data_IF_933009321472
#
_entry.id   IF_933009321472
#
_cell.length_a   1.000
_cell.length_b   1.000
_cell.length_c   1.000
_cell.angle_alpha   90.00
_cell.angle_beta   90.00
_cell.angle_gamma   90.00
#
_symmetry.space_group_name_H-M   'P 1'
#
loop_
_entity.id
_entity.type
_entity.pdbx_description
1 polymer ?
#
# COMPACT_ATOMS: atom_id res chain seq x y z
N UNK A 1 -21.30 11.22 14.76
CA UNK A 1 -19.99 12.03 13.42
C UNK A 1 -20.71 12.46 12.34
N UNK A 2 -20.11 13.38 11.62
CA UNK A 2 -20.78 14.26 10.45
C UNK A 2 -19.97 13.52 9.22
N UNK A 3 -21.16 12.68 8.79
CA UNK A 3 -20.92 12.06 7.23
C UNK A 3 -21.04 13.00 6.29
N UNK A 4 -19.55 12.77 5.07
CA UNK A 4 -19.25 13.37 4.15
C UNK A 4 -20.68 13.27 3.03
N UNK A 5 -20.61 14.72 1.88
CA UNK A 5 -21.68 14.28 1.16
C UNK A 5 -20.94 13.32 -0.29
N UNK A 6 -22.01 12.47 -0.68
CA UNK A 6 -22.21 11.96 -2.16
C UNK A 6 -20.75 12.47 -2.97
N UNK A 7 -21.30 13.77 -3.18
CA UNK A 7 -20.43 14.58 -4.02
C UNK A 7 -18.29 14.79 -3.26
N UNK A 8 -18.16 14.97 -2.04
CA UNK A 8 -17.30 14.71 -1.74
C UNK A 8 -16.73 13.63 -1.30
N UNK A 9 -16.91 12.38 -1.41
CA UNK A 9 -16.82 10.95 -1.70
C UNK A 9 -16.49 10.51 -3.26
N UNK A 10 -16.77 11.39 -4.13
CA UNK A 10 -16.97 11.18 -5.60
C UNK A 10 -15.13 12.20 -5.78
N UNK A 11 -15.04 13.23 -5.28
CA UNK A 11 -14.18 13.73 -5.57
C UNK A 11 -13.10 13.46 -5.24
N UNK A 12 -12.92 12.84 -3.75
CA UNK A 12 -11.72 11.78 -3.15
C UNK A 12 -11.40 10.58 -4.04
N UNK A 13 -12.74 9.88 -4.22
CA UNK A 13 -12.26 8.70 -5.48
C UNK A 13 -11.61 9.13 -6.84
N UNK A 14 -11.93 10.18 -7.30
CA UNK A 14 -11.70 10.95 -8.33
C UNK A 14 -9.96 11.14 -8.39
N UNK A 15 -9.78 12.09 -7.20
CA UNK A 15 -8.01 12.27 -6.60
C UNK A 15 -7.14 10.64 -6.65
N UNK A 16 -8.14 9.64 -6.38
CA UNK A 16 -7.40 8.27 -6.17
C UNK A 16 -7.06 8.23 -7.40
N UNK A 17 -8.18 7.53 -8.35
CA UNK A 17 -8.06 7.30 -9.62
C UNK A 17 -6.81 8.10 -10.39
N UNK A 18 -6.88 9.72 -10.09
CA UNK A 18 -6.28 10.48 -10.94
C UNK A 18 -4.45 10.03 -10.23
N UNK A 19 -4.50 9.36 -8.66
CA UNK A 19 -3.03 9.39 -8.24
C UNK A 19 -2.62 7.76 -8.91
N UNK A 20 -3.42 7.08 -9.61
CA UNK A 20 -2.68 6.15 -9.61
C UNK A 20 -2.51 5.77 -10.91
N UNK A 21 -2.57 6.78 -11.81
CA UNK A 21 -1.43 7.50 -12.87
C UNK A 21 -0.29 7.63 -13.30
N UNK A 22 0.70 7.32 -13.90
CA UNK A 22 1.73 7.68 -13.99
C UNK A 22 2.51 9.20 -14.60
N UNK A 23 1.60 10.20 -13.75
CA UNK A 23 1.92 11.51 -14.18
C UNK A 23 3.21 12.17 -13.99
N UNK A 24 4.10 11.74 -13.13
CA UNK A 24 5.39 11.48 -13.39
C UNK A 24 6.19 10.56 -14.10
N UNK A 25 6.37 10.86 -15.17
CA UNK A 25 7.54 9.67 -16.33
C UNK A 25 8.90 9.65 -15.56
N UNK A 26 8.80 8.08 -15.06
CA UNK A 26 9.40 7.51 -14.61
C UNK A 26 10.99 7.61 -14.99
N UNK A 27 11.11 7.78 -16.68
CA UNK A 27 12.63 7.17 -17.27
C UNK A 27 12.92 9.19 -17.41
N UNK A 28 12.61 9.76 -17.29
CA UNK A 28 12.83 11.42 -17.70
C UNK A 28 12.55 11.99 -16.31
N UNK A 29 11.80 11.49 -15.13
CA UNK A 29 11.18 12.77 -14.52
C UNK A 29 10.05 13.76 -14.67
N UNK A 30 9.95 14.46 -15.97
CA UNK A 30 8.91 15.11 -16.27
C UNK A 30 7.96 15.06 -15.56
N UNK A 31 7.67 16.23 -15.07
CA UNK A 31 6.13 15.76 -14.02
C UNK A 31 4.75 16.37 -15.06
N UNK A 32 4.11 15.56 -15.51
CA UNK A 32 3.01 16.49 -16.26
C UNK A 32 2.10 17.11 -14.70
N UNK A 33 2.21 17.98 -14.97
CA UNK A 33 1.57 19.10 -13.57
C UNK A 33 -0.24 19.40 -14.03
N UNK A 34 0.33 19.87 -15.22
CA UNK A 34 -1.34 20.48 -15.69
C UNK A 34 -1.69 20.66 -17.16
N UNK A 35 -2.79 20.82 -17.56
CA UNK A 35 -3.04 21.19 -18.75
C UNK A 35 -3.48 19.76 -19.61
N UNK A 36 -3.01 20.19 -21.06
CA UNK A 36 -3.37 18.44 -21.89
C UNK A 36 -1.81 17.89 -21.58
N UNK A 37 -1.13 17.57 -21.15
CA UNK A 37 0.12 17.06 -20.28
C UNK A 37 -0.58 15.90 -18.82
N UNK A 38 -1.11 16.97 -18.25
CA UNK A 38 -1.99 16.25 -17.16
C UNK A 38 -3.00 15.25 -17.76
N UNK A 39 -4.05 15.73 -18.89
CA UNK A 39 -4.68 14.83 -19.52
C UNK A 39 -4.37 13.37 -20.05
N UNK A 40 -3.83 14.03 -20.96
CA UNK A 40 -3.05 12.91 -21.68
C UNK A 40 -2.45 11.73 -20.73
N UNK A 41 -1.67 11.94 -19.02
CA UNK A 41 -1.56 10.72 -18.40
C UNK A 41 -2.65 10.50 -17.80
N UNK A 42 -3.70 11.59 -17.40
CA UNK A 42 -4.83 10.36 -16.90
C UNK A 42 -5.53 9.88 -18.10
N UNK A 43 -5.57 10.10 -19.23
CA UNK A 43 -6.32 8.80 -20.00
C UNK A 43 -5.42 7.43 -20.12
N UNK A 44 -3.81 8.08 -20.21
CA UNK A 44 -2.79 6.69 -19.85
C UNK A 44 -3.11 5.93 -18.55
N UNK A 45 -3.19 6.44 -17.42
CA UNK A 45 -3.82 6.37 -16.11
C UNK A 45 -2.55 5.72 -15.84
N UNK A 46 -2.86 3.97 -15.34
CA UNK A 46 -1.58 3.38 -14.62
C UNK A 46 -0.95 1.86 -16.12
N UNK A 47 -2.04 2.52 -17.52
CA UNK A 47 -2.06 1.59 -18.82
C UNK A 47 -2.39 0.32 -17.89
N UNK A 48 -3.88 0.03 -17.03
CA UNK A 48 -4.28 -0.92 -16.86
C UNK A 48 -5.59 -0.06 -16.78
N UNK A 49 -6.27 -0.62 -15.41
CA UNK A 49 -7.52 -0.50 -14.76
C UNK A 49 -8.55 1.18 -14.56
N UNK A 50 -7.17 1.58 -13.98
CA UNK A 50 -7.53 2.59 -13.44
C UNK A 50 -6.75 3.97 -14.56
N UNK A 51 -8.09 4.12 -15.32
CA UNK A 51 -7.73 5.16 -16.43
C UNK A 51 -9.04 6.09 -16.60
N UNK A 52 -8.75 7.17 -17.00
CA UNK A 52 -10.13 8.15 -17.07
C UNK A 52 -10.68 8.20 -18.34
N UNK A 53 -11.78 8.25 -18.56
CA UNK A 53 -12.65 8.98 -19.97
C UNK A 53 -11.71 10.06 -20.54
N UNK A 54 -11.79 10.70 -21.82
CA UNK A 54 -11.36 12.18 -22.10
C UNK A 54 -12.40 12.88 -21.12
N UNK A 55 -13.37 13.03 -21.55
CA UNK A 55 -14.48 14.07 -20.80
C UNK A 55 -13.99 13.97 -18.71
N UNK A 56 -13.70 12.90 -18.54
CA UNK A 56 -13.63 12.86 -16.86
C UNK A 56 -12.04 13.53 -16.69
N UNK A 57 -10.71 13.24 -17.72
CA UNK A 57 -10.00 13.87 -17.79
C UNK A 57 -9.62 15.27 -17.73
N UNK A 58 -10.66 16.03 -19.22
CA UNK A 58 -10.28 17.31 -19.06
C UNK A 58 -11.15 18.16 -18.08
N UNK A 59 -12.64 17.24 -17.25
CA UNK A 59 -12.75 18.14 -16.25
C UNK A 59 -11.87 18.07 -15.22
N UNK A 60 -11.22 16.90 -14.70
CA UNK A 60 -10.34 17.07 -13.69
C UNK A 60 -9.39 17.89 -13.94
N UNK A 61 -8.80 18.05 -14.91
CA UNK A 61 -7.19 18.89 -15.35
C UNK A 61 -7.62 20.63 -15.30
N UNK A 62 -9.19 20.41 -15.40
CA UNK A 62 -10.24 22.15 -15.00
C UNK A 62 -10.42 22.52 -13.44
N UNK A 63 -10.34 21.20 -12.75
CA UNK A 63 -10.37 21.68 -11.10
C UNK A 63 -9.29 21.31 -10.07
N UNK A 64 -8.39 20.77 -10.92
CA UNK A 64 -7.32 19.93 -9.92
C UNK A 64 -5.47 20.38 -10.90
N UNK A 65 -4.80 20.57 -10.47
CA UNK A 65 -3.29 20.23 -10.80
C UNK A 65 -2.59 19.72 -9.90
N UNK A 66 -1.15 18.84 -9.64
CA UNK A 66 -0.59 18.08 -9.70
C UNK A 66 0.54 18.84 -9.14
N UNK A 67 0.73 19.14 -7.47
CA UNK A 67 1.96 19.51 -7.56
C UNK A 67 3.48 19.04 -7.20
N UNK A 68 2.95 17.76 -6.76
CA UNK A 68 3.85 16.71 -6.88
C UNK A 68 3.61 15.06 -6.65
N UNK A 69 4.59 14.44 -7.48
CA UNK A 69 4.39 13.05 -7.27
C UNK A 69 5.39 12.30 -7.15
N UNK A 70 5.62 11.37 -6.30
CA UNK A 70 6.79 10.27 -6.11
C UNK A 70 6.21 8.97 -6.88
N UNK A 71 7.51 8.97 -7.66
CA UNK A 71 7.23 7.73 -8.11
C UNK A 71 7.71 6.51 -7.11
N UNK A 72 8.01 5.33 -7.61
CA UNK A 72 8.12 3.84 -6.45
C UNK A 72 9.19 4.35 -5.86
N UNK A 73 9.30 4.20 -4.88
CA UNK A 73 10.84 4.09 -4.04
C UNK A 73 11.04 2.51 -4.36
N UNK A 74 11.98 2.69 -3.52
CA UNK A 74 13.05 1.44 -3.36
C UNK A 74 12.22 0.10 -1.98
N UNK A 75 11.15 0.04 -1.85
CA UNK A 75 10.10 -0.19 -0.97
C UNK A 75 8.88 -0.29 -1.86
N UNK A 76 8.53 0.14 -3.02
CA UNK A 76 7.48 0.89 -3.23
C UNK A 76 6.34 1.38 -3.00
N UNK A 77 6.92 2.06 -2.20
CA UNK A 77 5.84 3.43 -1.51
C UNK A 77 5.96 4.74 -3.00
N UNK A 78 4.28 4.98 -3.23
CA UNK A 78 4.69 5.97 -4.09
C UNK A 78 3.36 6.86 -4.06
N UNK A 79 2.93 8.04 -4.29
CA UNK A 79 2.23 8.88 -4.19
C UNK A 79 1.80 10.42 -4.59
N UNK A 80 1.06 10.92 -4.89
CA UNK A 80 0.82 12.01 -5.52
C UNK A 80 0.19 13.02 -4.60
N UNK A 81 0.42 14.51 -4.75
CA UNK A 81 0.08 15.62 -3.77
C UNK A 81 -0.50 16.94 -5.35
N UNK A 82 -1.78 16.81 -4.74
CA UNK A 82 -3.11 17.91 -5.67
C UNK A 82 -3.04 18.87 -4.89
N UNK A 83 -3.46 20.21 -5.82
CA UNK A 83 -3.69 20.91 -5.63
C UNK A 83 -5.13 21.60 -6.05
N UNK A 84 -6.59 22.36 -5.30
CA UNK A 84 -7.58 22.28 -6.57
C UNK A 84 -6.97 23.76 -6.92
N UNK A 85 -7.63 23.96 -8.03
CA UNK A 85 -7.58 25.45 -8.59
C UNK A 85 -9.20 26.49 -8.59
N UNK A 86 -9.91 25.93 -8.02
CA UNK A 86 -11.19 26.20 -8.38
C UNK A 86 -12.21 26.16 -6.98
N UNK A 87 -13.00 26.73 -6.67
CA UNK A 87 -13.91 27.23 -5.37
C UNK A 87 -14.64 26.39 -6.14
N UNK A 88 -16.40 25.63 -5.77
CA UNK A 88 -17.07 25.21 -5.92
C UNK A 88 -17.47 24.23 -4.87
N UNK A 89 -18.49 24.91 -4.23
CA UNK A 89 -19.11 24.53 -3.49
C UNK A 89 -20.35 23.32 -3.58
N UNK A 90 -21.17 23.17 -4.42
CA UNK A 90 -21.51 21.97 -4.92
C UNK A 90 -21.26 20.78 -5.02
N UNK A 91 -19.87 20.86 -5.61
CA UNK A 91 -18.67 19.90 -5.53
C UNK A 91 -17.53 19.62 -4.26
N UNK A 92 -17.97 20.55 -3.55
CA UNK A 92 -17.33 20.10 -2.06
C UNK A 92 -15.73 21.38 -2.73
N UNK A 93 -14.95 21.72 -3.32
CA UNK A 93 -13.80 22.12 -3.76
C UNK A 93 -13.50 23.61 -3.36
N UNK A 94 -12.25 23.29 -2.62
CA UNK A 94 -11.90 24.92 -2.07
C UNK A 94 -10.76 25.26 -2.98
N UNK A 95 -10.42 26.38 -3.71
CA UNK A 95 -9.07 26.70 -4.26
C UNK A 95 -7.83 26.89 -3.33
N UNK A 96 -6.76 25.99 -3.57
CA UNK A 96 -5.52 26.10 -3.15
C UNK A 96 -5.38 24.91 -2.08
N UNK A 97 -6.84 24.36 -1.68
CA UNK A 97 -6.86 23.28 -1.07
C UNK A 97 -6.01 21.53 -1.27
N UNK A 98 -5.14 21.20 -0.16
CA UNK A 98 -4.72 19.99 -0.59
C UNK A 98 -4.87 18.98 0.07
N UNK A 99 -4.50 17.80 -1.34
CA UNK A 99 -4.84 16.77 -0.99
C UNK A 99 -3.52 15.54 -1.46
N UNK A 100 -2.99 14.77 -0.67
CA UNK A 100 -2.52 13.84 -0.56
C UNK A 100 -2.66 12.18 -0.80
N UNK A 101 -2.70 11.50 -1.72
CA UNK A 101 -2.82 10.74 -2.33
C UNK A 101 -2.17 9.25 -2.15
N UNK A 102 -2.27 8.54 -1.48
CA UNK A 102 -1.17 7.38 -1.53
C UNK A 102 -1.63 6.02 -2.89
N UNK A 103 -0.82 5.41 -3.44
CA UNK A 103 -1.61 4.70 -4.40
C UNK A 103 -1.50 3.27 -3.75
N UNK A 104 -2.19 2.66 -4.69
CA UNK A 104 -2.32 0.66 -4.28
C UNK A 104 -1.17 0.39 -4.36
N UNK A 105 -1.18 -1.30 -4.82
CA UNK A 105 -0.69 -2.04 -5.13
C UNK A 105 -0.77 -2.11 -6.70
N UNK A 106 0.68 -1.99 -7.42
CA UNK A 106 1.13 -2.14 -8.38
C UNK A 106 1.36 -3.56 -8.98
N UNK A 107 0.41 -4.47 -8.80
CA UNK A 107 0.64 -6.30 -9.62
C UNK A 107 1.35 -6.45 -10.56
N UNK A 108 1.19 -5.69 -11.52
CA UNK A 108 2.25 -5.92 -12.72
C UNK A 108 2.92 -5.05 -13.05
N UNK A 109 3.25 -4.10 -12.39
CA UNK A 109 4.66 -3.31 -12.26
C UNK A 109 5.34 -3.21 -11.50
N UNK A 110 4.83 -3.54 -10.51
CA UNK A 110 6.19 -3.62 -9.15
C UNK A 110 5.45 -4.73 -8.44
N UNK A 111 4.85 -5.60 -8.51
CA UNK A 111 4.65 -7.40 -8.24
C UNK A 111 5.83 -7.35 -6.96
N UNK A 112 7.04 -7.53 -7.22
CA UNK A 112 7.77 -7.65 -5.66
C UNK A 112 7.81 -6.50 -4.47
N UNK A 113 7.96 -5.39 -4.93
CA UNK A 113 7.80 -4.43 -3.66
C UNK A 113 6.67 -5.11 -3.19
N UNK A 114 5.33 -4.19 -3.91
CA UNK A 114 4.32 -4.08 -3.13
C UNK A 114 3.30 -5.43 -2.79
N UNK A 115 3.36 -6.40 -4.07
CA UNK A 115 2.39 -8.01 -3.53
C UNK A 115 3.77 -8.40 -2.81
N UNK A 116 5.00 -8.99 -2.58
CA UNK A 116 5.48 -10.54 -2.07
C UNK A 116 5.59 -9.68 -0.92
N UNK A 117 6.85 -8.47 -0.94
CA UNK A 117 7.24 -7.70 0.23
C UNK A 117 6.12 -7.08 1.07
N UNK A 118 5.78 -6.62 0.46
CA UNK A 118 4.61 -5.54 1.52
C UNK A 118 3.22 -6.27 1.85
N UNK A 119 2.42 -6.92 1.07
CA UNK A 119 1.21 -7.60 1.02
C UNK A 119 1.46 -9.00 2.13
N UNK A 120 2.29 -9.24 1.85
CA UNK A 120 2.52 -10.69 2.00
C UNK A 120 3.71 -11.04 3.36
N UNK A 121 4.88 -10.65 3.38
CA UNK A 121 5.77 -10.57 4.42
C UNK A 121 5.50 -9.29 5.02
N UNK A 122 5.02 -8.31 5.24
CA UNK A 122 4.75 -7.44 5.88
C UNK A 122 3.14 -7.06 6.29
N UNK A 123 2.61 -6.73 5.77
CA UNK A 123 0.71 -6.29 6.09
C UNK A 123 0.41 -7.43 6.74
N UNK A 124 0.38 -8.71 6.18
CA UNK A 124 -0.18 -9.84 6.29
C UNK A 124 0.35 -10.89 7.38
N UNK A 125 1.83 -10.83 7.67
CA UNK A 125 2.47 -11.39 8.60
C UNK A 125 2.68 -10.56 10.04
N UNK A 126 3.03 -8.99 9.87
CA UNK A 126 3.39 -8.51 11.01
C UNK A 126 2.31 -7.19 10.97
N UNK A 127 1.30 -6.92 10.11
CA UNK A 127 0.14 -6.14 10.20
C UNK A 127 0.52 -4.71 9.72
N UNK A 128 1.85 -4.38 9.38
CA UNK A 128 2.60 -2.95 8.56
C UNK A 128 3.38 -3.02 7.54
N UNK A 129 3.21 -2.00 6.55
CA UNK A 129 4.02 -2.33 5.29
C UNK A 129 5.12 -0.97 6.20
N UNK A 130 5.81 -1.73 6.88
CA UNK A 130 7.39 -0.93 7.86
C UNK A 130 8.30 -0.10 6.15
N UNK A 131 8.19 -0.70 5.16
CA UNK A 131 9.10 -0.04 4.38
C UNK A 131 8.65 1.17 3.63
N UNK A 132 7.47 0.91 3.26
CA UNK A 132 6.83 2.13 2.57
C UNK A 132 5.47 3.10 3.31
N UNK A 133 5.40 2.99 5.04
CA UNK A 133 5.31 3.78 5.85
C UNK A 133 6.69 5.12 5.95
N UNK A 134 7.88 4.35 5.99
CA UNK A 134 8.84 5.08 6.49
C UNK A 134 9.15 5.90 5.04
N UNK A 135 9.01 5.49 3.98
CA UNK A 135 9.27 6.31 2.80
C UNK A 135 8.10 7.34 2.97
N UNK A 136 6.98 7.12 2.89
CA UNK A 136 6.39 7.62 2.85
C UNK A 136 6.05 8.99 3.98
N UNK A 137 7.00 8.52 5.27
CA UNK A 137 6.97 9.56 6.54
C UNK A 137 7.85 10.68 5.93
N UNK A 138 9.28 10.28 5.40
CA UNK A 138 10.73 10.64 4.61
C UNK A 138 9.80 11.90 3.44
N UNK A 139 9.07 11.72 2.39
CA UNK A 139 8.26 12.04 1.44
C UNK A 139 7.42 13.12 2.18
N UNK A 140 6.37 12.84 3.10
CA UNK A 140 5.69 14.11 3.83
C UNK A 140 6.70 15.19 4.47
N UNK A 141 7.92 14.61 5.10
CA UNK A 141 8.74 15.80 5.31
C UNK A 141 9.22 16.53 4.68
N UNK A 142 9.39 15.64 3.34
CA UNK A 142 9.98 16.74 1.73
C UNK A 142 8.58 17.82 1.68
N UNK A 143 7.56 17.85 1.65
CA UNK A 143 6.46 18.52 1.14
C UNK A 143 5.91 19.43 1.86
N UNK A 144 6.03 19.29 3.73
CA UNK A 144 6.08 19.93 4.73
C UNK A 144 7.13 20.85 4.71
N UNK A 145 7.97 20.24 4.47
CA UNK A 145 9.23 21.72 4.59
C UNK A 145 9.41 22.38 3.64
N UNK A 146 9.17 22.03 2.41
CA UNK A 146 8.86 22.87 0.93
C UNK A 146 7.40 24.11 1.07
N UNK A 147 7.58 24.96 1.31
CA UNK A 147 6.34 26.55 1.66
C UNK A 147 5.72 26.07 0.26
N UNK A 148 6.52 25.89 -0.69
CA UNK A 148 5.63 25.84 -2.47
C UNK A 148 4.67 24.49 -2.57
N UNK A 149 5.56 23.66 -1.62
CA UNK A 149 4.22 21.86 -1.56
C UNK A 149 3.30 22.02 -0.83
N UNK A 150 3.31 21.27 0.75
CA UNK A 150 2.48 21.16 1.78
C UNK A 150 2.62 22.46 2.50
N UNK A 151 3.76 22.95 3.02
CA UNK A 151 4.41 23.84 3.76
C UNK A 151 3.32 24.87 4.79
N UNK A 152 3.25 23.96 5.81
CA UNK A 152 2.60 23.78 7.06
C UNK A 152 0.73 24.11 7.04
N UNK A 153 0.23 23.96 5.56
CA UNK A 153 -0.91 23.91 5.28
C UNK A 153 -2.04 22.88 5.63
N UNK A 154 -2.94 23.38 5.71
CA UNK A 154 -4.09 21.92 6.11
C UNK A 154 -4.71 21.15 4.78
N UNK A 155 -4.87 20.13 4.67
CA UNK A 155 -4.72 19.26 3.82
C UNK A 155 -5.64 17.86 4.17
N UNK A 156 -5.94 17.00 2.95
CA UNK A 156 -6.31 15.95 3.36
C UNK A 156 -5.98 14.69 2.59
N UNK A 157 -5.94 13.68 3.37
CA UNK A 157 -5.39 12.12 2.57
C UNK A 157 -6.31 11.09 2.02
N UNK A 158 -6.43 10.63 0.91
CA UNK A 158 -6.57 9.48 0.25
C UNK A 158 -5.96 8.41 0.32
N UNK A 159 -6.14 6.69 0.17
CA UNK A 159 -5.65 5.63 -0.33
C UNK A 159 -6.53 4.95 -1.18
N UNK A 160 -6.35 4.24 -1.73
CA UNK A 160 -6.78 2.63 -2.28
C UNK A 160 -6.52 1.64 -2.33
N UNK A 161 -6.64 0.57 -1.70
CA UNK A 161 -6.10 -0.71 -1.61
C UNK A 161 -5.02 -0.41 -0.67
N UNK A 162 -3.24 -0.50 -0.76
CA UNK A 162 -2.24 -0.76 0.20
C UNK A 162 -2.74 0.98 -0.11
N UNK A 163 -3.01 1.57 -0.68
CA UNK A 163 -2.98 3.37 -0.28
C UNK A 163 -3.50 3.26 0.83
N UNK A 164 -4.70 2.50 1.22
CA UNK A 164 -5.33 2.95 2.20
C UNK A 164 -5.05 2.41 3.33
N UNK A 165 -4.02 1.31 3.48
CA UNK A 165 -3.33 0.70 4.57
C UNK A 165 -2.26 2.15 4.85
N UNK A 166 -1.61 2.57 4.51
CA UNK A 166 -0.66 4.37 3.97
C UNK A 166 -1.65 5.39 4.84
N UNK A 167 -2.48 5.54 4.29
CA UNK A 167 -3.67 6.81 4.60
C UNK A 167 -3.84 6.60 6.15
N UNK A 168 -4.24 5.00 6.35
CA UNK A 168 -4.39 4.88 8.12
C UNK A 168 -3.42 4.93 8.97
N UNK A 169 -2.21 4.38 8.44
CA UNK A 169 -1.09 4.63 8.85
C UNK A 169 -0.56 5.79 9.44
N UNK A 170 -0.54 6.67 8.45
CA UNK A 170 -0.28 7.97 8.20
C UNK A 170 -1.29 9.03 8.94
N UNK A 171 -2.53 8.74 9.51
CA UNK A 171 -3.74 9.30 10.48
C UNK A 171 -3.18 8.75 11.67
N UNK A 172 -2.67 7.77 11.78
CA UNK A 172 -2.27 7.30 13.43
C UNK A 172 -0.86 7.77 13.40
N UNK A 173 0.02 8.11 13.01
CA UNK A 173 1.26 8.64 13.37
C UNK A 173 0.91 10.25 13.54
N UNK A 174 -0.09 11.02 12.44
CA UNK A 174 -0.06 12.20 12.38
C UNK A 174 -0.70 12.25 14.08
N UNK A 175 -1.68 11.68 14.97
CA UNK A 175 -1.98 11.87 16.51
C UNK A 175 -1.02 11.03 17.54
N UNK A 176 0.01 10.43 16.94
CA UNK A 176 0.96 10.29 17.80
C UNK A 176 1.86 11.31 17.92
N UNK A 177 2.16 12.09 17.05
CA UNK A 177 3.01 13.47 17.25
C UNK A 177 2.31 14.41 17.75
N UNK A 178 0.48 14.64 17.57
CA UNK A 178 0.03 15.47 18.14
C UNK A 178 -0.44 15.29 19.72
N UNK A 179 -0.02 14.20 20.46
CA UNK A 179 0.57 14.14 21.54
C UNK A 179 1.30 14.62 22.50
N UNK A 180 2.95 14.59 21.27
CA UNK A 180 4.01 14.86 21.47
C UNK A 180 3.74 16.61 21.72
N UNK A 181 2.69 17.58 20.55
CA UNK A 181 3.00 18.76 20.74
C UNK A 181 1.72 19.62 19.34
N UNK A 182 1.56 20.51 19.05
CA UNK A 182 1.11 21.26 17.88
C UNK A 182 1.49 20.84 16.53
N UNK A 183 1.04 20.30 15.77
CA UNK A 183 1.84 19.81 13.79
C UNK A 183 1.92 20.97 13.68
N UNK A 184 3.02 20.92 12.79
CA UNK A 184 3.74 21.92 11.95
C UNK A 184 2.45 22.53 10.43
N UNK A 185 2.19 20.92 9.98
CA UNK A 185 0.28 20.92 9.49
C UNK A 185 -0.38 20.11 9.85
N UNK A 186 -2.10 20.77 9.81
CA UNK A 186 -3.27 19.87 10.04
C UNK A 186 -4.12 19.32 8.65
N UNK A 187 -4.23 18.10 9.46
CA UNK A 187 -4.62 16.74 8.37
C UNK A 187 -6.00 17.27 8.92
N UNK A 188 -6.80 17.17 8.23
CA UNK A 188 -8.39 17.72 8.03
C UNK A 188 -9.16 16.17 8.66
N UNK A 189 -8.54 15.25 7.02
CA UNK A 189 -9.86 14.26 6.97
C UNK A 189 -8.71 13.45 6.37
N UNK A 190 -9.12 11.93 6.55
CA UNK A 190 -8.47 10.67 5.85
C UNK A 190 -10.33 10.06 4.73
N UNK A 191 -10.03 9.73 3.52
CA UNK A 191 -10.67 9.06 3.05
C UNK A 191 -10.18 7.78 2.15
N UNK A 192 -10.66 6.85 2.95
CA UNK A 192 -9.88 5.21 2.18
C UNK A 192 -10.87 4.52 1.45
N UNK A 193 -10.49 3.63 0.26
CA UNK A 193 -11.12 3.52 -0.53
C UNK A 193 -10.89 1.88 -0.91
N UNK A 194 -11.76 1.18 0.10
CA UNK A 194 -11.05 -0.40 -0.20
C UNK A 194 -9.72 -0.80 0.49
N UNK A 195 -9.61 -0.12 1.35
CA UNK A 195 -8.21 -0.12 1.69
C UNK A 195 -7.74 -1.01 2.81
N UNK A 196 -7.13 -1.77 2.52
CA UNK A 196 -6.59 -3.06 3.96
C UNK A 196 -6.35 -2.37 5.09
N UNK A 197 -6.83 -3.22 5.73
CA UNK A 197 -6.91 -2.28 7.23
C UNK A 197 -5.28 -1.99 8.30
N UNK A 198 -5.40 -1.70 9.45
CA UNK A 198 -3.62 -2.01 9.80
C UNK A 198 -3.72 -2.75 11.31
N UNK A 199 -2.31 -3.50 11.25
CA UNK A 199 -2.19 -4.25 12.56
C UNK A 199 -2.16 -3.19 14.27
N UNK A 200 -1.98 -3.95 15.00
CA UNK A 200 -2.32 -3.77 16.30
C UNK A 200 -0.45 -3.42 16.95
N UNK A 201 -0.10 -2.47 17.19
CA UNK A 201 0.90 -2.36 18.28
C UNK A 201 1.05 -2.81 19.89
N UNK A 202 2.10 -3.70 20.01
CA UNK A 202 1.86 -4.19 21.03
C UNK A 202 2.10 -3.56 22.45
N UNK A 203 1.41 -3.84 23.26
CA UNK A 203 1.51 -2.58 24.48
C UNK A 203 3.47 -2.52 25.29
N UNK A 204 3.76 -1.16 25.08
CA UNK A 204 5.02 -0.70 25.46
C UNK A 204 5.82 0.09 24.28
N UNK A 205 4.95 0.02 22.92
CA UNK A 205 5.58 0.47 21.70
C UNK A 205 4.58 1.43 21.50
N UNK A 206 4.70 2.18 20.72
CA UNK A 206 4.04 2.92 19.69
C UNK A 206 4.64 2.77 18.13
N UNK A 207 3.59 3.18 17.15
CA UNK A 207 3.66 3.28 15.38
C UNK A 207 4.80 3.81 15.13
N UNK A 208 4.79 5.15 16.12
CA UNK A 208 6.52 6.21 15.55
C UNK A 208 7.75 5.44 16.67
N UNK A 209 7.70 4.59 17.51
CA UNK A 209 8.93 3.90 17.95
C UNK A 209 9.03 2.94 17.48
N UNK A 210 8.45 2.28 16.69
CA UNK A 210 8.84 0.51 15.67
C UNK A 210 8.90 1.35 14.70
N UNK A 211 8.99 2.27 13.82
CA UNK A 211 9.04 2.74 12.28
C UNK A 211 10.43 3.42 12.55
N UNK A 212 10.69 4.26 14.16
CA UNK A 212 12.15 4.95 14.24
C UNK A 212 13.05 3.34 14.42
N UNK A 213 12.37 2.58 15.16
CA UNK A 213 13.93 1.26 15.41
C UNK A 213 13.95 1.06 14.06
N UNK A 214 12.98 0.31 12.99
CA UNK A 214 13.30 0.32 11.58
C UNK A 214 13.75 0.73 10.94
N UNK A 215 13.69 1.96 10.77
CA UNK A 215 14.18 2.97 9.81
C UNK A 215 15.71 3.17 10.56
N UNK A 216 16.49 3.13 11.49
CA UNK A 216 17.55 3.26 12.16
C UNK A 216 18.42 1.76 12.14
N UNK A 217 17.42 0.38 12.07
CA UNK A 217 18.06 -1.02 12.19
C UNK A 217 18.58 -1.11 10.06
N UNK A 218 17.79 -0.79 9.09
CA UNK A 218 17.51 -1.00 7.79
C UNK A 218 18.86 -0.01 7.13
N UNK A 219 19.29 1.01 7.80
CA UNK A 219 19.86 2.04 7.46
C UNK A 219 21.27 2.18 7.68
N UNK A 220 21.54 1.46 9.44
CA UNK A 220 22.61 1.26 9.92
C UNK A 220 22.92 -0.44 9.97
N UNK A 221 23.77 -0.55 9.89
CA UNK A 221 24.43 -2.09 9.79
C UNK A 221 24.75 -2.13 11.19
N UNK A 222 25.84 -1.06 12.07
CA UNK A 222 25.94 -1.10 12.90
C UNK A 222 24.80 -1.18 14.01
N UNK A 223 24.09 -0.92 13.71
CA UNK A 223 22.72 -0.11 14.85
C UNK A 223 21.82 -1.72 14.68
N UNK A 224 21.77 -1.89 13.33
CA UNK A 224 21.28 -3.51 13.43
C UNK A 224 22.10 -4.72 14.23
N UNK A 225 23.29 -4.42 13.68
CA UNK A 225 23.88 -5.42 14.58
C UNK A 225 23.75 -5.72 16.37
N UNK A 226 23.92 -4.20 16.89
CA UNK A 226 23.37 -4.02 18.01
C UNK A 226 22.01 -4.83 18.62
N UNK A 227 21.05 -4.63 17.51
CA UNK A 227 19.85 -4.83 17.84
C UNK A 227 19.82 -6.38 18.40
N UNK A 228 20.69 -6.94 17.52
CA UNK A 228 20.82 -8.76 17.37
C UNK A 228 21.17 -9.49 18.47
N UNK A 229 20.76 -10.30 19.31
CA UNK A 229 21.67 -10.74 20.22
C UNK A 229 22.58 -11.83 19.66
N UNK A 230 23.51 -11.85 18.86
CA UNK A 230 24.55 -12.93 18.17
C UNK A 230 25.43 -13.47 19.10
N UNK A 231 24.92 -14.61 19.77
CA UNK A 231 26.11 -15.50 20.29
C UNK A 231 27.00 -15.55 19.62
N UNK A 232 28.72 -15.72 20.58
CA UNK A 232 29.79 -16.47 19.99
C UNK A 232 29.80 -17.07 18.76
N UNK A 233 29.01 -17.91 18.55
CA UNK A 233 28.69 -19.29 17.40
C UNK A 233 28.00 -18.07 16.19
N UNK A 234 27.12 -17.69 16.71
CA UNK A 234 26.35 -16.61 15.74
C UNK A 234 26.91 -15.74 15.05
N UNK A 235 28.03 -14.79 15.66
CA UNK A 235 28.98 -13.43 14.90
C UNK A 235 29.33 -13.75 14.40
N UNK A 236 30.44 -14.69 14.02
CA UNK A 236 31.33 -15.19 12.90
C UNK A 236 30.84 -15.41 11.62
N UNK A 237 29.64 -16.26 12.07
CA UNK A 237 28.24 -16.82 10.22
C UNK A 237 27.85 -15.51 10.17
N UNK A 238 27.41 -14.39 10.71
CA UNK A 238 26.67 -13.65 10.71
C UNK A 238 27.81 -12.48 9.62
N UNK A 239 28.46 -12.13 10.22
CA UNK A 239 29.55 -11.46 9.63
C UNK A 239 30.04 -11.99 7.90
N UNK A 240 30.48 -13.56 8.16
CA UNK A 240 30.51 -14.06 6.66
C UNK A 240 29.46 -13.82 5.73
N UNK A 241 28.20 -13.96 6.52
CA UNK A 241 26.92 -14.22 5.33
C UNK A 241 26.40 -12.44 4.82
N UNK A 242 27.14 -11.65 6.01
CA UNK A 242 26.25 -10.14 5.26
C UNK A 242 27.72 -9.59 4.77
N UNK A 243 28.56 -10.09 4.57
CA UNK A 243 29.77 -9.14 3.41
C UNK A 243 30.01 -9.88 2.15
N UNK A 244 29.37 -11.41 2.41
CA UNK A 244 29.50 -11.84 0.90
C UNK A 244 28.24 -11.55 0.58
N UNK A 245 26.82 -11.33 1.11
CA UNK A 245 26.24 -10.67 0.50
C UNK A 245 26.14 -9.84 -0.33
N UNK A 246 27.11 -8.59 0.91
CA UNK A 246 27.17 -7.15 0.20
C UNK A 246 27.89 -7.15 -1.13
N UNK A 247 29.06 -7.90 -1.39
CA UNK A 247 30.00 -8.79 -2.46
C UNK A 247 29.78 -8.62 -3.38
N UNK A 248 28.62 -9.75 -3.40
CA UNK A 248 27.91 -10.48 -4.36
C UNK A 248 28.37 -12.05 -4.63
N UNK A 249 29.37 -11.82 -4.03
CA UNK A 249 29.99 -13.27 -3.70
C UNK A 249 29.16 -14.65 -3.65
N UNK A 250 27.90 -14.45 -2.23
CA UNK A 250 26.73 -14.89 -2.24
C UNK A 250 25.72 -14.48 -2.68
N UNK A 251 25.15 -16.19 -2.99
CA UNK A 251 23.00 -15.45 -3.16
C UNK A 251 22.76 -15.81 -1.72
N UNK A 252 21.49 -15.10 -1.85
CA UNK A 252 20.51 -15.94 -0.19
C UNK A 252 20.92 -17.00 -0.25
N UNK A 253 20.32 -17.96 -1.25
CA UNK A 253 20.45 -19.27 -1.02
C UNK A 253 21.50 -20.15 -0.54
N UNK A 254 22.49 -19.76 -1.14
CA UNK A 254 24.08 -19.95 -0.39
C UNK A 254 24.34 -19.34 1.12
N UNK A 255 24.02 -18.29 1.21
CA UNK A 255 23.68 -17.57 2.66
C UNK A 255 23.33 -18.49 3.47
N UNK A 256 21.70 -19.22 3.03
CA UNK A 256 21.10 -20.15 4.07
C UNK A 256 21.72 -21.19 3.81
N UNK A 257 21.87 -21.86 2.77
CA UNK A 257 22.74 -23.41 3.17
C UNK A 257 24.00 -23.58 4.43
N UNK A 258 25.01 -22.34 4.09
CA UNK A 258 25.72 -22.04 5.28
C UNK A 258 25.36 -21.68 6.73
N UNK A 259 24.31 -21.11 6.27
CA UNK A 259 24.01 -20.87 8.05
C UNK A 259 23.52 -22.44 8.39
N UNK A 260 22.70 -23.06 7.78
CA UNK A 260 22.16 -24.39 8.33
C UNK A 260 23.64 -24.96 8.48
N UNK A 261 24.52 -25.14 7.68
CA UNK A 261 25.41 -26.23 7.95
C UNK A 261 26.36 -25.33 9.10
N UNK A 262 26.57 -24.61 9.36
CA UNK A 262 27.13 -24.11 10.83
C UNK A 262 25.79 -24.29 11.78
N UNK A 263 24.89 -24.65 11.99
CA UNK A 263 24.16 -25.47 13.05
C UNK A 263 23.87 -26.87 12.65
N UNK A 264 23.92 -27.66 11.62
CA UNK A 264 23.85 -28.95 11.28
C UNK A 264 25.32 -29.88 12.24
N UNK A 265 24.98 -30.94 12.44
CA UNK A 265 25.67 -31.91 12.69
C UNK A 265 26.36 -32.81 11.52
N UNK A 266 25.64 -32.43 10.63
CA UNK A 266 25.96 -33.60 9.08
C UNK A 266 25.17 -32.74 8.30
N UNK A 267 26.19 -32.89 7.15
CA UNK A 267 26.09 -31.59 5.63
C UNK A 267 24.92 -32.47 4.93
N UNK A 268 24.65 -34.25 5.14
CA UNK A 268 23.73 -34.25 4.25
C UNK A 268 22.32 -33.66 4.28
N UNK A 269 22.15 -33.50 5.58
CA UNK A 269 20.25 -33.35 5.55
C UNK A 269 20.22 -31.82 5.66
N UNK A 270 20.95 -31.06 6.06
CA UNK A 270 20.68 -29.20 6.06
C UNK A 270 19.91 -28.86 5.12
N UNK A 271 19.21 -29.65 3.89
CA UNK A 271 18.03 -28.67 3.20
C UNK A 271 16.96 -29.69 3.18
N UNK A 272 16.73 -30.39 3.67
CA UNK A 272 15.71 -31.60 3.68
C UNK A 272 15.37 -31.75 4.99
N UNK A 273 15.85 -31.55 5.94
CA UNK A 273 15.93 -31.73 7.37
C UNK A 273 16.61 -30.26 8.17
N UNK A 274 16.14 -29.24 8.39
CA UNK A 274 16.75 -27.63 8.87
C UNK A 274 17.59 -28.22 10.37
N UNK A 275 18.19 -27.73 10.73
CA UNK A 275 18.98 -27.90 12.23
C UNK A 275 17.54 -27.01 12.61
N UNK A 276 17.79 -27.76 14.04
CA UNK A 276 16.93 -26.15 15.16
C UNK A 276 18.09 -25.50 15.38
N UNK A 277 17.27 -23.85 15.30
CA UNK A 277 18.32 -22.87 15.28
C UNK A 277 17.81 -21.98 16.68
N UNK A 278 18.95 -21.49 17.54
CA UNK A 278 18.76 -20.04 18.23
C UNK A 278 17.47 -19.04 17.37
N UNK A 279 16.83 -18.47 18.53
CA UNK A 279 15.92 -17.25 18.03
C UNK A 279 16.59 -16.32 17.03
N UNK A 280 17.69 -15.48 17.12
CA UNK A 280 18.80 -14.65 15.99
C UNK A 280 19.20 -15.65 14.58
N UNK A 281 19.55 -16.84 14.91
CA UNK A 281 19.69 -17.88 13.83
C UNK A 281 18.40 -18.21 12.92
N UNK A 282 17.33 -17.78 13.58
CA UNK A 282 16.66 -18.79 12.91
C UNK A 282 15.87 -17.22 12.44
N UNK A 283 15.87 -16.22 13.19
CA UNK A 283 15.39 -14.66 12.45
C UNK A 283 16.45 -14.11 11.04
N UNK A 284 17.55 -14.99 11.16
CA UNK A 284 18.85 -15.04 10.00
C UNK A 284 18.19 -16.01 8.91
N UNK A 285 17.90 -16.68 9.05
CA UNK A 285 16.91 -17.57 8.02
C UNK A 285 15.86 -17.53 7.96
N UNK A 286 15.55 -16.92 8.46
CA UNK A 286 13.72 -16.22 7.67
C UNK A 286 14.42 -15.10 7.31
N UNK A 287 15.06 -14.23 7.72
CA UNK A 287 15.05 -13.29 6.30
C UNK A 287 15.73 -13.44 5.04
N UNK A 288 16.79 -14.51 5.39
CA UNK A 288 16.96 -14.75 4.10
C UNK A 288 16.32 -15.59 2.95
N UNK A 289 15.39 -16.46 3.95
CA UNK A 289 13.66 -17.36 3.17
C UNK A 289 12.83 -16.20 2.61
N UNK A 290 12.82 -15.39 3.16
CA UNK A 290 11.80 -14.21 2.75
C UNK A 290 12.87 -13.65 0.99
N UNK A 291 14.21 -13.12 1.32
CA UNK A 291 14.56 -12.46 0.51
C UNK A 291 14.32 -14.24 -1.03
N UNK A 292 15.09 -15.10 -0.61
CA UNK A 292 14.82 -16.19 -2.11
C UNK A 292 13.30 -16.20 -2.32
N UNK A 293 12.41 -16.29 -0.95
CA UNK A 293 10.90 -16.08 -1.98
C UNK A 293 10.53 -14.93 -2.74
N UNK A 294 11.46 -13.46 -2.61
CA UNK A 294 11.06 -12.65 -3.83
C UNK A 294 12.33 -12.84 -4.86
N UNK A 295 12.98 -13.65 -4.66
CA UNK A 295 13.73 -13.63 -6.07
C UNK A 295 13.03 -14.61 -6.87
N UNK A 296 12.41 -15.97 -6.43
CA UNK A 296 11.56 -16.97 -6.69
C UNK A 296 10.53 -16.35 -7.89
N UNK A 297 9.90 -15.24 -7.59
CA UNK A 297 8.64 -14.48 -7.80
C UNK A 297 9.53 -14.10 -9.28
N UNK A 298 10.17 -13.30 -8.85
CA UNK A 298 11.01 -12.48 -10.15
C UNK A 298 11.06 -13.42 -10.76
N UNK A 299 11.87 -14.61 -10.61
CA UNK A 299 11.65 -15.72 -11.68
C UNK A 299 10.77 -15.82 -12.76
N UNK A 300 9.33 -16.10 -11.80
CA UNK A 300 7.80 -16.81 -11.94
C UNK A 300 7.53 -15.70 -12.99
N UNK A 301 7.59 -14.47 -12.59
CA UNK A 301 7.09 -13.37 -13.52
C UNK A 301 7.66 -13.29 -14.99
N UNK A 302 8.55 -13.60 -15.12
CA UNK A 302 9.70 -13.67 -16.76
C UNK A 302 8.14 -14.72 -17.33
N UNK A 303 7.89 -15.94 -16.05
CA UNK A 303 7.43 -16.72 -17.45
C UNK A 303 5.77 -16.55 -17.99
N UNK A 304 4.99 -15.64 -17.06
CA UNK A 304 4.04 -15.24 -16.72
C UNK A 304 3.48 -13.96 -17.97
N UNK A 305 2.11 -14.18 -18.55
CA UNK A 305 2.00 -13.63 -19.87
C UNK A 305 0.31 -12.56 -19.87
N UNK A 306 0.04 -11.49 -20.26
CA UNK A 306 -1.27 -11.18 -20.20
C UNK A 306 -2.72 -12.02 -20.93
N UNK A 307 -2.10 -12.63 -21.55
CA UNK A 307 -2.88 -13.48 -22.65
C UNK A 307 -2.62 -15.15 -22.57
N UNK A 308 -1.87 -15.58 -21.60
CA UNK A 308 -1.75 -16.85 -21.23
C UNK A 308 -0.21 -17.12 -22.39
N UNK A 309 0.18 -18.29 -21.85
CA UNK A 309 0.85 -19.53 -22.56
C UNK A 309 2.10 -18.37 -23.14
N UNK A 310 2.71 -17.18 -22.76
CA UNK A 310 3.78 -16.69 -22.92
C UNK A 310 3.30 -15.66 -24.51
N UNK A 311 1.90 -15.26 -24.56
CA UNK A 311 1.38 -14.31 -25.28
C UNK A 311 1.04 -13.28 -24.60
N UNK A 312 1.02 -12.18 -25.33
CA UNK A 312 0.87 -10.67 -24.68
C UNK A 312 1.73 -9.52 -23.98
N UNK A 313 1.64 -9.16 -23.23
CA UNK A 313 2.40 -8.26 -22.19
C UNK A 313 2.95 -9.28 -21.85
N UNK A 314 4.48 -8.96 -20.70
CA UNK A 314 4.84 -9.48 -19.96
C UNK A 314 4.68 -8.24 -18.62
N UNK A 315 5.09 -9.15 -17.03
CA UNK A 315 4.74 -8.02 -16.21
C UNK A 315 6.22 -7.31 -16.45
N UNK A 316 5.86 -5.79 -15.48
CA UNK A 316 7.20 -5.20 -15.65
C UNK A 316 8.43 -5.46 -15.13
N UNK A 317 10.03 -5.67 -15.61
CA UNK A 317 10.72 -6.28 -15.27
C UNK A 317 11.74 -4.94 -14.08
N UNK A 318 11.84 -5.58 -12.43
CA UNK A 318 12.22 -4.38 -11.75
C UNK A 318 13.65 -4.95 -11.56
N UNK A 319 14.68 -4.08 -11.12
CA UNK A 319 15.98 -4.85 -11.15
C UNK A 319 16.33 -5.00 -9.74
N UNK A 320 16.62 -5.99 -9.31
CA UNK A 320 17.10 -6.63 -8.05
C UNK A 320 17.79 -5.46 -7.37
N UNK A 321 18.34 -4.87 -8.22
CA UNK A 321 19.11 -3.52 -7.18
C UNK A 321 18.17 -2.37 -6.52
N UNK A 322 17.12 -2.05 -7.40
CA UNK A 322 16.05 -1.28 -6.97
C UNK A 322 14.81 -1.44 -6.33
N UNK A 323 15.33 -2.99 -5.40
CA UNK A 323 14.35 -3.69 -4.83
C UNK A 323 15.04 -3.71 -3.61
N UNK A 324 14.92 -2.75 -2.57
CA UNK A 324 15.59 -2.58 -1.16
C UNK A 324 15.16 -3.99 -0.21
N UNK A 325 13.67 -4.20 -0.05
CA UNK A 325 13.63 -5.51 0.12
C UNK A 325 14.28 -7.19 0.22
N UNK A 326 14.86 -6.25 -0.78
CA UNK A 326 16.05 -7.91 -0.91
C UNK A 326 16.83 -7.81 -0.27
N UNK A 327 17.52 -6.57 0.78
CA UNK A 327 18.56 -6.89 1.21
C UNK A 327 18.58 -7.32 2.40
N UNK A 328 19.95 -8.10 3.21
CA UNK A 328 19.79 -8.49 4.52
C UNK A 328 19.41 -7.40 5.74
N UNK A 329 19.55 -6.49 5.56
CA UNK A 329 19.36 -5.42 6.74
C UNK A 329 18.10 -5.23 6.81
N UNK A 330 17.26 -4.93 5.81
CA UNK A 330 16.19 -4.85 5.18
C UNK A 330 15.09 -5.64 5.91
N UNK A 331 15.35 -6.96 6.06
CA UNK A 331 14.51 -8.13 6.36
C UNK A 331 14.61 -8.37 7.42
N UNK A 332 15.99 -7.98 8.20
CA UNK A 332 16.21 -8.29 9.61
C UNK A 332 15.40 -6.91 10.50
N UNK A 333 15.93 -5.99 9.86
CA UNK A 333 14.92 -4.70 10.09
C UNK A 333 13.32 -5.55 10.46
N UNK A 334 13.00 -5.61 9.43
CA UNK A 334 11.21 -6.42 9.33
C UNK A 334 11.41 -7.23 10.49
N UNK A 335 11.62 -8.03 10.70
CA UNK A 335 11.61 -9.17 11.19
C UNK A 335 11.44 -8.33 12.92
N UNK A 336 12.62 -7.58 13.04
CA UNK A 336 12.80 -6.89 14.72
C UNK A 336 11.47 -6.00 14.74
N UNK A 337 11.13 -5.04 13.82
CA UNK A 337 9.90 -4.11 13.91
C UNK A 337 8.88 -5.12 14.07
N UNK A 338 8.68 -5.99 13.48
CA UNK A 338 7.47 -7.44 13.39
C UNK A 338 7.27 -8.22 15.17
N UNK A 339 8.32 -8.00 15.74
CA UNK A 339 8.17 -8.18 17.12
C UNK A 339 7.21 -7.65 18.30
N UNK A 340 7.49 -6.23 17.60
CA UNK A 340 6.47 -5.00 18.38
C UNK A 340 5.28 -5.25 17.80
N UNK A 341 4.77 -5.55 16.97
CA UNK A 341 3.38 -5.45 15.84
C UNK A 341 3.11 -7.07 16.13
N UNK A 342 1.57 -7.04 15.37
CA UNK A 342 0.62 -8.02 15.59
C UNK A 342 -0.85 -7.69 14.22
N UNK A 343 -0.10 -9.06 13.19
CA UNK A 343 -1.55 -8.61 12.32
C UNK A 343 -2.79 -9.45 12.44
N UNK A 344 -4.08 -9.24 12.26
CA UNK A 344 -5.33 -9.76 12.44
C UNK A 344 -5.35 -10.64 11.09
N UNK A 345 -5.19 -12.13 10.51
CA UNK A 345 -6.06 -13.41 10.30
C UNK A 345 -7.10 -13.10 9.74
N UNK A 346 -7.62 -12.72 8.93
CA UNK A 346 -8.89 -12.57 8.65
C UNK A 346 -8.57 -13.58 7.30
N UNK A 347 -8.48 -15.16 7.69
CA UNK A 347 -8.32 -15.93 6.21
C UNK A 347 -9.81 -17.15 6.82
N UNK A 348 -11.33 -17.02 6.14
CA UNK A 348 -12.20 -18.30 6.50
C UNK A 348 -13.28 -17.53 5.83
N UNK A 349 -14.31 -18.83 5.45
CA UNK A 349 -15.55 -18.57 4.53
C UNK A 349 -16.57 -17.59 5.30
N UNK A 350 -16.80 -16.99 6.19
CA UNK A 350 -17.32 -15.72 7.03
C UNK A 350 -16.42 -14.36 6.75
N UNK A 351 -16.98 -13.74 6.56
CA UNK A 351 -16.55 -12.17 6.63
C UNK A 351 -16.30 -12.32 7.80
N UNK A 352 -15.46 -12.20 8.59
CA UNK A 352 -15.55 -11.43 9.86
C UNK A 352 -15.68 -9.65 9.93
N UNK A 353 -17.01 -9.14 10.88
CA UNK A 353 -17.67 -7.60 10.48
C UNK A 353 -15.98 -6.95 10.93
N UNK A 354 -15.98 -5.94 9.84
CA UNK A 354 -14.84 -4.70 9.79
C UNK A 354 -14.39 -4.85 11.74
N UNK A 355 -13.35 -4.94 11.60
CA UNK A 355 -12.61 -5.25 12.83
C UNK A 355 -12.24 -3.79 13.32
N UNK A 356 -12.94 -3.08 14.33
CA UNK A 356 -12.67 -1.81 14.59
C UNK A 356 -11.67 -1.93 15.84
N UNK A 357 -10.49 -0.97 15.60
CA UNK A 357 -9.96 -0.52 16.63
C UNK A 357 -10.98 0.98 17.20
N UNK A 358 -10.08 1.52 18.24
CA UNK A 358 -11.06 3.03 18.67
C UNK A 358 -11.03 3.98 17.47
N UNK A 359 -11.96 4.55 16.70
CA UNK A 359 -12.56 4.90 15.41
C UNK A 359 -12.00 6.43 15.79
N UNK A 360 -11.21 7.06 14.64
CA UNK A 360 -10.50 8.16 14.41
C UNK A 360 -11.91 9.37 13.94
N UNK A 361 -12.53 10.31 14.67
CA UNK A 361 -13.56 10.97 13.59
C UNK A 361 -13.34 11.59 12.63
N UNK A 362 -11.97 11.47 12.16
CA UNK A 362 -11.62 12.22 10.79
C UNK A 362 -11.76 11.07 9.55
N UNK A 363 -11.81 10.11 9.80
CA UNK A 363 -11.24 8.96 8.97
C UNK A 363 -12.89 8.33 8.32
N UNK A 364 -12.96 8.71 7.40
CA UNK A 364 -14.00 7.50 6.32
C UNK A 364 -13.43 6.31 5.81
N UNK A 365 -13.54 5.45 5.83
CA UNK A 365 -13.22 4.21 5.05
C UNK A 365 -14.56 3.74 4.18
N UNK A 366 -14.26 3.64 2.98
CA UNK A 366 -15.48 3.75 1.83
C UNK A 366 -15.37 2.50 1.14
N UNK A 367 -16.44 2.06 1.51
CA UNK A 367 -15.87 0.39 0.87
C UNK A 367 -17.03 -0.16 0.03
N UNK A 368 -16.84 -0.85 -1.35
CA UNK A 368 -17.44 -1.67 -1.89
C UNK A 368 -18.54 -2.70 -0.94
N UNK A 369 -19.90 -2.44 -0.93
CA UNK A 369 -21.15 -3.43 -0.30
C UNK A 369 -21.28 -4.87 -1.02
N UNK A 370 -20.55 -5.14 -1.26
CA UNK A 370 -20.02 -6.73 -1.51
C UNK A 370 -20.09 -8.00 0.26
N UNK A 371 -21.09 -8.72 -0.14
CA UNK A 371 -20.82 -10.26 0.65
C UNK A 371 -19.16 -10.36 1.08
N UNK A 372 -18.14 -10.22 0.25
CA UNK A 372 -16.94 -10.36 0.02
C UNK A 372 -15.91 -9.44 0.06
N UNK A 373 -15.17 -9.37 0.92
CA UNK A 373 -14.00 -8.00 0.49
C UNK A 373 -12.36 -8.83 1.38
N UNK A 374 -11.46 -9.39 0.38
CA UNK A 374 -10.40 -10.10 1.41
C UNK A 374 -9.67 -8.87 1.87
N UNK A 375 -9.47 -8.05 0.66
CA UNK A 375 -8.66 -6.62 1.26
C UNK A 375 -9.58 -5.62 2.00
N UNK A 376 -10.31 -5.26 1.58
CA UNK A 376 -11.58 -4.40 2.13
C UNK A 376 -11.85 -4.49 3.53
N UNK A 377 -11.89 -5.92 4.35
CA UNK A 377 -12.06 -6.57 5.30
C UNK A 377 -10.78 -6.92 6.49
N UNK A 378 -9.19 -7.06 5.73
CA UNK A 378 -8.01 -7.27 6.26
C UNK A 378 -8.24 -6.57 6.97
N UNK A 379 -7.12 -7.20 8.51
CA UNK A 379 -6.96 -6.12 9.78
C UNK A 379 -7.92 -5.67 10.58
N UNK A 380 -7.28 -4.67 11.16
CA UNK A 380 -7.99 -3.76 11.25
C UNK A 380 -8.25 -2.53 10.93
N UNK A 381 -9.60 -1.85 11.16
CA UNK A 381 -10.00 -0.36 10.81
C UNK A 381 -10.35 0.62 11.93
N UNK A 382 -10.00 1.93 11.34
CA UNK A 382 -10.44 3.06 12.47
C UNK A 382 -11.48 3.98 11.85
N UNK A 383 -11.71 4.04 10.42
CA UNK A 383 -12.58 4.98 10.26
C UNK A 383 -14.31 4.86 10.14
N UNK A 384 -14.73 5.51 10.00
CA UNK A 384 -16.72 5.70 9.99
C UNK A 384 -16.18 4.29 8.30
N UNK A 385 -17.31 3.38 8.85
CA UNK A 385 -17.33 2.30 8.02
C UNK A 385 -18.72 3.18 6.56
N UNK A 386 -17.95 3.52 5.38
CA UNK A 386 -18.95 4.21 4.76
C UNK A 386 -19.27 2.91 3.20
N UNK A 387 -20.40 1.86 3.32
CA UNK A 387 -21.16 1.17 2.69
C UNK A 387 -21.62 1.25 1.02
N UNK A 388 -20.61 1.23 0.28
CA UNK A 388 -21.59 2.14 -1.47
C UNK A 388 -21.79 0.85 -2.24
N UNK A 389 -22.77 1.05 -2.49
CA UNK A 389 -23.66 -0.16 -3.69
C UNK A 389 -22.94 0.05 -5.01
N UNK A 390 -22.08 -1.26 -5.35
CA UNK A 390 -21.38 -1.46 -6.96
C UNK A 390 -22.28 -2.17 -7.43
N UNK A 391 -22.30 -2.55 -8.44
CA UNK A 391 -22.50 -3.22 -9.43
C UNK A 391 -22.53 -4.82 -9.47
N UNK A 392 -22.94 -5.56 -9.20
CA UNK A 392 -22.95 -7.03 -9.13
C UNK A 392 -21.30 -7.48 -10.04
N UNK A 393 -20.61 -7.71 -9.65
CA UNK A 393 -19.34 -8.88 -10.64
C UNK A 393 -19.08 -10.01 -9.64
N UNK A 394 -18.22 -10.95 -10.42
CA UNK A 394 -17.81 -11.92 -10.09
C UNK A 394 -16.73 -11.40 -9.45
N UNK A 395 -16.51 -12.33 -7.97
CA UNK A 395 -15.33 -12.15 -7.13
C UNK A 395 -14.17 -12.76 -7.87
N UNK A 396 -14.02 -13.57 -8.95
CA UNK A 396 -12.80 -14.49 -9.07
C UNK A 396 -13.14 -14.67 -10.56
N UNK A 397 -12.38 -14.06 -11.67
CA UNK A 397 -12.12 -14.40 -13.42
C UNK A 397 -11.49 -15.06 -13.57
N UNK A 398 -11.25 -15.83 -14.54
CA UNK A 398 -9.62 -16.65 -15.25
C UNK A 398 -9.58 -17.73 -14.49
N UNK A 399 -9.82 -18.67 -14.00
CA UNK A 399 -9.67 -19.84 -13.03
C UNK A 399 -8.71 -19.00 -11.54
N UNK A 400 -8.53 -18.26 -11.34
CA UNK A 400 -7.80 -18.18 -10.21
C UNK A 400 -8.15 -18.36 -8.29
N UNK A 401 -9.06 -19.43 -8.97
CA UNK A 401 -9.51 -19.89 -7.97
C UNK A 401 -8.65 -20.89 -6.59
N UNK A 402 -8.87 -20.63 -5.66
CA UNK A 402 -8.56 -21.06 -4.59
C UNK A 402 -6.58 -21.28 -4.02
N UNK A 403 -5.86 -21.12 -4.29
CA UNK A 403 -4.57 -20.49 -4.20
C UNK A 403 -4.37 -19.64 -3.45
N UNK A 404 -5.25 -18.68 -4.08
CA UNK A 404 -5.20 -16.42 -3.78
C UNK A 404 -5.89 -16.52 -2.21
N UNK A 405 -7.30 -17.40 -1.93
CA UNK A 405 -8.09 -17.64 -0.52
C UNK A 405 -6.94 -18.02 0.00
N UNK A 406 -5.68 -18.98 -0.13
CA UNK A 406 -4.88 -19.12 1.33
C UNK A 406 -3.71 -18.39 1.10
N UNK A 407 -3.29 -17.73 0.26
CA UNK A 407 -2.14 -16.85 0.76
C UNK A 407 -2.17 -15.84 -0.60
N UNK A 408 -2.01 -14.56 0.12
CA UNK A 408 -1.66 -13.35 -0.50
C UNK A 408 -0.81 -13.34 -1.58
N UNK A 409 0.27 -14.31 -1.27
CA UNK A 409 1.71 -14.41 -2.38
C UNK A 409 1.55 -14.39 -4.24
N UNK A 410 0.40 -14.92 -4.23
CA UNK A 410 -0.11 -15.43 -5.95
C UNK A 410 -1.25 -14.62 -6.59
N UNK A 411 -0.99 -13.65 -6.43
CA UNK A 411 -2.38 -12.55 -6.73
C UNK A 411 -2.05 -12.19 -8.30
N UNK A 412 -1.02 -12.73 -8.64
CA UNK A 412 -0.82 -12.32 -10.71
C UNK A 412 -0.69 -13.85 -10.58
N UNK A 413 -1.19 -13.94 -11.85
CA UNK A 413 -1.02 -15.45 -12.79
C UNK A 413 -0.93 -15.46 -14.12
N UNK A 414 -0.62 -16.30 -14.92
CA UNK A 414 -0.73 -16.96 -16.33
C UNK A 414 -1.86 -16.07 -16.77
N UNK A 415 -1.89 -15.52 -17.97
CA UNK A 415 -3.08 -14.61 -18.28
C UNK A 415 -3.96 -13.51 -17.43
N UNK A 416 -3.23 -12.80 -17.07
CA UNK A 416 -3.84 -11.71 -15.64
C UNK A 416 -4.52 -10.52 -16.49
N UNK A 417 -4.39 -10.70 -17.96
CA UNK A 417 -5.29 -9.59 -18.68
C UNK A 417 -6.82 -9.91 -18.75
N UNK A 418 -6.95 -11.18 -18.79
CA UNK A 418 -8.43 -11.98 -18.23
C UNK A 418 -8.63 -12.69 -17.04
N UNK A 419 -8.25 -12.85 -16.42
CA UNK A 419 -7.63 -12.99 -14.67
C UNK A 419 -7.85 -12.36 -13.87
N UNK A 420 -8.30 -12.26 -12.92
CA UNK A 420 -8.67 -11.10 -11.73
C UNK A 420 -9.15 -11.76 -10.47
N UNK A 421 -8.52 -11.20 -9.59
CA UNK A 421 -9.16 -11.62 -8.64
C UNK A 421 -9.75 -9.90 -7.50
N UNK A 422 -11.43 -10.40 -7.12
CA UNK A 422 -11.93 -8.91 -6.59
C UNK A 422 -12.29 -7.75 -7.39
N UNK A 423 -13.04 -8.44 -8.57
CA UNK A 423 -13.51 -7.61 -9.64
C UNK A 423 -14.28 -6.34 -8.31
N UNK A 424 -14.89 -6.66 -7.39
CA UNK A 424 -16.09 -5.90 -6.37
C UNK A 424 -14.83 -5.34 -5.27
N UNK A 425 -13.56 -4.99 -5.35
CA UNK A 425 -12.39 -4.66 -5.35
C UNK A 425 -12.00 -2.84 -5.73
N UNK A 426 -12.97 -3.29 -6.96
CA UNK A 426 -12.27 -2.15 -8.09
C UNK A 426 -12.93 -0.63 -7.94
N UNK A 427 -11.76 0.27 -7.59
CA UNK A 427 -11.94 1.79 -7.57
C UNK A 427 -13.06 2.24 -8.36
N UNK A 428 -12.55 1.81 -9.67
CA UNK A 428 -13.70 2.35 -10.58
C UNK A 428 -14.97 1.84 -10.56
N UNK A 429 -15.30 0.95 -10.09
CA UNK A 429 -16.59 0.76 -9.36
C UNK A 429 -17.05 1.68 -8.72
N UNK A 430 -16.64 1.64 -7.50
CA UNK A 430 -16.91 2.81 -6.57
C UNK A 430 -17.27 4.13 -7.53
N UNK A 431 -16.61 4.58 -8.30
CA UNK A 431 -16.24 6.15 -8.75
C UNK A 431 -17.23 5.85 -9.96
N UNK A 432 -17.95 5.10 -10.42
CA UNK A 432 -19.09 4.85 -11.24
C UNK A 432 -20.46 5.05 -10.37
N UNK A 433 -20.26 4.28 -9.13
CA UNK A 433 -21.51 4.41 -8.19
C UNK A 433 -21.74 5.40 -7.83
N UNK A 434 -20.34 6.13 -7.19
CA UNK A 434 -20.38 7.87 -6.13
C UNK A 434 -20.95 8.59 -7.64
N UNK A 435 -20.71 8.30 -9.05
CA UNK A 435 -21.30 9.37 -9.98
C UNK A 435 -22.30 9.19 -10.10
N UNK A 436 -22.88 7.92 -10.08
CA UNK A 436 -24.89 7.93 -10.61
C UNK A 436 -25.15 8.49 -9.40
N UNK A 437 -24.91 8.36 -8.10
CA UNK A 437 -25.82 8.68 -7.14
C UNK A 437 -25.28 10.22 -6.78
N UNK A 438 -23.93 10.84 -6.96
CA UNK A 438 -24.24 12.24 -6.99
C UNK A 438 -24.88 12.96 -8.40
N UNK A 439 -25.43 12.69 -9.58
CA UNK A 439 -26.23 12.68 -10.93
C UNK A 439 -27.53 12.24 -10.47
N UNK A 440 -27.79 11.48 -9.16
CA UNK A 440 -29.26 11.22 -9.03
C UNK A 440 -29.81 12.27 -8.16
N UNK A 441 -28.91 12.59 -7.33
CA UNK A 441 -29.15 13.71 -5.91
C UNK A 441 -28.91 15.31 -6.73
N UNK A 442 -28.48 15.23 -7.72
CA UNK A 442 -28.31 16.64 -8.52
C UNK A 442 -30.27 16.71 -9.52
N UNK A 443 -30.98 15.94 -9.54
CA UNK A 443 -31.89 15.71 -10.11
C UNK A 443 -32.69 16.13 -9.03
N UNK A 444 -32.96 16.21 -7.71
CA UNK A 444 -33.47 15.97 -6.67
C UNK A 444 -33.64 17.74 -6.16
N UNK A 445 -34.59 18.40 -6.01
CA UNK A 445 -34.99 19.58 -5.67
C UNK A 445 -33.72 19.78 -4.55
N UNK A 446 -33.04 20.78 -4.55
CA UNK A 446 -31.98 21.41 -3.56
C UNK A 446 -32.53 21.35 -2.15
N UNK A 447 -33.73 21.95 -1.96
CA UNK A 447 -34.39 21.59 -0.04
C UNK A 447 -35.02 20.29 0.39
N UNK A 448 -34.48 19.38 -0.48
CA UNK A 448 -34.66 17.95 -0.38
C UNK A 448 -33.67 16.65 -0.53
N UNK A 449 -32.51 17.74 -1.17
CA UNK A 449 -30.99 16.72 -1.56
C UNK A 449 -30.75 15.54 0.15
N UNK A 450 -30.44 16.76 1.02
CA UNK A 450 -30.44 16.42 2.32
C UNK A 450 -30.92 15.02 3.04
N UNK A 451 -31.84 15.06 2.46
CA UNK A 451 -32.82 13.67 2.88
C UNK A 451 -32.61 12.68 1.63
N UNK A 452 -32.71 13.28 0.65
CA UNK A 452 -32.39 12.00 -0.31
C UNK A 452 -30.92 11.42 -0.25
N UNK A 453 -30.20 11.92 -0.24
CA UNK A 453 -28.77 11.93 0.51
C UNK A 453 -28.73 10.75 1.29
N UNK A 454 -29.48 10.61 2.29
CA UNK A 454 -29.72 9.74 2.99
C UNK A 454 -30.09 8.19 2.63
N UNK A 455 -31.22 8.26 1.60
CA UNK A 455 -31.79 7.33 0.85
C UNK A 455 -30.99 6.69 -0.03
N UNK A 456 -29.72 7.72 -0.32
CA UNK A 456 -28.92 6.90 -1.75
C UNK A 456 -27.47 6.27 -0.95
N UNK A 457 -27.49 6.54 0.48
CA UNK A 457 -26.50 6.63 1.12
C UNK A 457 -26.63 5.33 1.97
N UNK A 458 -27.59 4.31 1.34
CA UNK A 458 -28.35 3.40 2.69
C UNK A 458 -27.36 2.15 2.91
N UNK A 459 -26.32 2.01 3.62
CA UNK A 459 -26.35 1.10 4.94
C UNK A 459 -24.93 1.73 5.98
N UNK A 460 -25.83 2.34 6.76
CA UNK A 460 -24.75 2.37 7.82
C UNK A 460 -24.95 1.59 9.02
#
# INVERSE_FOLDING_TARGET
MTTLAVSAYLNYANLQMAAEAFIRNEKTGILAASGQQLIDALIEGNKHASVFTEIAATEFAKQWEVVDQRSNTGTGFSGTLFRSKITDPSKGLVAGELVVSFRSTEFVDDHIRDNVATNTQEIFAKGWAFGQIADMEDWYKELASDPTRLGGQTFSVTGYSLGGHLATAFNLLRREELSQGPPTASLQQVVTFNGAGVGIVKPGHSLTSVLADFNTQRRDPAALKAALNLSDRLQPIYQQISQNLANGTWTASTARRELNLAYAGNEADIDTTPPSLPADAARLRSALDDIIAQQKQATYLTTISSEGKGKGKRPQEVLASAIQTQSLDYRLAVLLAGEHTKGKITIGDKPEPHASLTPLANQYDVVADTPWSLVANSQYHVGTDVRIAIEDQPNVRGGVVRDVLTSFGKMLVDGYGRSDFGDDHSLVLIVDSLSVQNTLLNLVPIGQRSTAQGLVSGRT
#
